data_IF_486276964419
#
_entry.id   IF_486276964419
#
_cell.length_a   1.000
_cell.length_b   1.000
_cell.length_c   1.000
_cell.angle_alpha   90.00
_cell.angle_beta   90.00
_cell.angle_gamma   90.00
#
_symmetry.space_group_name_H-M   'P 1'
#
loop_
_entity.id
_entity.type
_entity.pdbx_description
1 polymer ?
#
# COMPACT_ATOMS: atom_id res chain seq x y z
N UNK A 1 44.63 54.36 2.62
CA UNK A 1 43.44 53.11 2.88
C UNK A 1 43.79 52.69 4.16
N UNK A 2 43.25 52.69 5.46
CA UNK A 2 43.26 51.78 6.65
C UNK A 2 43.32 50.56 6.79
N UNK A 3 44.64 50.12 6.88
CA UNK A 3 44.90 48.07 6.97
C UNK A 3 43.60 47.48 7.61
N UNK A 4 43.21 48.03 8.64
CA UNK A 4 41.81 47.48 8.91
C UNK A 4 40.44 46.84 8.01
N UNK A 5 40.58 48.56 7.05
CA UNK A 5 39.21 47.94 6.33
C UNK A 5 40.01 47.12 4.78
N UNK A 6 41.20 46.73 4.61
CA UNK A 6 41.16 45.94 3.96
C UNK A 6 41.48 44.28 4.55
N UNK A 7 41.47 44.26 5.64
CA UNK A 7 41.14 42.84 6.32
C UNK A 7 39.85 42.83 6.50
N UNK A 8 38.40 43.55 7.02
CA UNK A 8 37.32 43.41 6.73
C UNK A 8 37.06 43.25 5.63
N UNK A 9 37.24 43.71 4.59
CA UNK A 9 37.13 43.43 3.23
C UNK A 9 37.39 42.19 2.74
N UNK A 10 38.66 41.77 2.81
CA UNK A 10 38.85 40.12 2.49
C UNK A 10 37.72 39.01 3.66
N UNK A 11 38.04 39.50 4.75
CA UNK A 11 37.04 38.77 5.47
C UNK A 11 35.75 38.36 5.33
N UNK A 12 35.24 39.65 4.71
CA UNK A 12 33.63 40.07 4.25
C UNK A 12 33.67 38.39 2.95
N UNK A 13 34.36 38.93 2.42
CA UNK A 13 34.61 38.10 0.93
C UNK A 13 34.72 36.63 1.46
N UNK A 14 35.37 36.30 2.03
CA UNK A 14 35.46 35.02 2.58
C UNK A 14 34.12 34.50 3.10
N UNK A 15 33.55 35.14 4.16
CA UNK A 15 32.40 34.73 4.40
C UNK A 15 31.50 34.88 3.42
N UNK A 16 31.11 35.52 2.35
CA UNK A 16 30.50 35.30 1.43
C UNK A 16 30.87 34.05 0.58
N UNK A 17 32.01 33.96 0.25
CA UNK A 17 32.44 32.51 -0.65
C UNK A 17 32.14 31.07 0.42
N UNK A 18 32.23 31.01 1.51
CA UNK A 18 31.83 30.25 2.52
C UNK A 18 29.96 29.75 2.28
N UNK A 19 29.28 31.03 2.43
CA UNK A 19 27.54 30.86 2.31
C UNK A 19 27.62 30.29 1.15
N UNK A 20 28.42 30.39 -0.05
CA UNK A 20 27.53 30.30 -1.40
C UNK A 20 28.25 28.50 -1.75
N UNK A 21 29.43 28.48 -1.39
CA UNK A 21 29.67 26.99 -0.94
C UNK A 21 28.45 25.93 -0.31
N UNK A 22 28.39 26.27 0.97
CA UNK A 22 27.24 25.60 1.52
C UNK A 22 26.18 25.73 1.34
N UNK A 23 25.44 26.80 0.81
CA UNK A 23 24.42 27.15 -0.52
C UNK A 23 24.33 25.59 -1.76
N UNK A 24 25.29 25.90 -2.25
CA UNK A 24 25.53 24.44 -3.36
C UNK A 24 25.34 23.37 -2.99
N UNK A 25 26.41 23.18 -1.30
CA UNK A 25 26.11 22.00 -1.06
C UNK A 25 24.96 21.44 -0.69
N UNK A 26 24.16 22.19 0.29
CA UNK A 26 22.28 22.16 0.43
C UNK A 26 21.74 21.59 -0.59
N UNK A 27 22.28 22.22 -1.82
CA UNK A 27 21.27 21.83 -3.19
C UNK A 27 21.56 21.03 -3.47
N UNK A 28 22.77 20.27 -3.78
CA UNK A 28 23.38 18.88 -3.99
C UNK A 28 22.91 17.80 -2.86
N UNK A 29 22.39 18.16 -2.02
CA UNK A 29 21.74 17.23 -0.90
C UNK A 29 20.82 17.32 -1.07
N UNK A 30 19.97 18.21 -1.00
CA UNK A 30 18.27 18.21 -1.14
C UNK A 30 17.87 17.66 -2.17
N UNK A 31 18.44 17.38 -4.07
CA UNK A 31 18.10 16.70 -4.88
C UNK A 31 18.49 15.22 -4.64
N UNK A 32 19.27 14.57 -3.85
CA UNK A 32 19.71 13.63 -3.38
C UNK A 32 18.76 13.23 -2.44
N UNK A 33 18.04 13.57 -1.23
CA UNK A 33 17.18 13.16 -0.33
C UNK A 33 16.11 13.26 -1.50
N UNK A 34 15.48 14.43 -2.51
CA UNK A 34 14.32 13.97 -3.16
C UNK A 34 14.52 12.58 -4.01
N UNK A 35 15.12 12.29 -4.29
CA UNK A 35 15.93 11.16 -5.21
C UNK A 35 15.40 10.11 -4.17
N UNK A 36 16.68 10.41 -3.23
CA UNK A 36 15.94 9.31 -2.25
C UNK A 36 14.53 8.60 -1.98
N UNK A 37 13.82 9.96 -1.34
CA UNK A 37 12.35 10.01 -0.94
C UNK A 37 11.19 9.03 -2.28
N UNK A 38 12.17 9.60 -3.58
CA UNK A 38 11.01 9.32 -4.47
C UNK A 38 11.43 7.49 -4.72
N UNK A 39 12.30 7.13 -5.08
CA UNK A 39 13.14 5.54 -5.09
C UNK A 39 12.25 4.81 -4.02
N UNK A 40 12.36 5.22 -2.73
CA UNK A 40 11.77 5.26 -1.35
C UNK A 40 10.06 4.75 -1.25
N UNK A 41 9.58 6.09 -1.86
CA UNK A 41 8.11 5.71 -2.35
C UNK A 41 7.32 4.83 -3.17
N UNK A 42 8.51 4.42 -4.45
CA UNK A 42 8.10 3.77 -5.36
C UNK A 42 8.57 2.14 -4.69
N UNK A 43 9.05 2.15 -4.02
CA UNK A 43 9.53 0.83 -3.17
C UNK A 43 8.48 0.27 -2.51
N UNK A 44 8.09 1.41 -1.67
CA UNK A 44 6.55 0.93 -0.59
C UNK A 44 5.58 0.44 -1.61
N UNK A 45 5.47 1.15 -2.39
CA UNK A 45 4.23 0.98 -3.23
C UNK A 45 4.39 -0.20 -4.18
N UNK A 46 5.45 -0.90 -4.47
CA UNK A 46 5.97 -1.88 -5.32
C UNK A 46 5.78 -3.24 -4.36
N UNK A 47 6.21 -2.49 -3.21
CA UNK A 47 5.98 -3.75 -2.23
C UNK A 47 4.88 -4.40 -1.32
N UNK A 48 3.65 -3.11 -1.05
CA UNK A 48 2.63 -3.23 -0.89
C UNK A 48 1.67 -3.79 -1.78
N UNK A 49 1.92 -3.96 -3.49
CA UNK A 49 1.26 -4.22 -4.34
C UNK A 49 1.79 -5.57 -4.13
N UNK A 50 2.46 -6.27 -4.47
CA UNK A 50 3.46 -7.24 -4.56
C UNK A 50 2.73 -8.18 -2.99
N UNK A 51 2.97 -7.96 -2.21
CA UNK A 51 1.91 -8.49 -0.64
C UNK A 51 0.32 -8.23 -0.63
N UNK A 52 0.42 -7.84 -1.50
CA UNK A 52 -1.43 -7.77 -2.05
C UNK A 52 -1.91 -8.67 -2.95
N UNK A 53 -0.93 -9.26 -3.99
CA UNK A 53 -1.25 -9.93 -4.90
C UNK A 53 -0.91 -11.65 -4.60
N UNK A 54 0.01 -11.50 -3.75
CA UNK A 54 0.67 -12.27 -2.74
C UNK A 54 -0.22 -13.01 -2.40
N UNK A 55 -0.65 -12.42 -1.07
CA UNK A 55 -2.35 -12.84 -0.42
C UNK A 55 -3.29 -13.40 -1.43
N UNK A 56 -3.78 -12.60 -2.60
CA UNK A 56 -5.14 -12.80 -3.30
C UNK A 56 -4.40 -14.44 -3.91
N UNK A 57 -3.57 -14.43 -4.63
CA UNK A 57 -2.61 -15.18 -5.15
C UNK A 57 -3.29 -17.16 -3.87
N UNK A 58 -2.78 -16.23 -2.76
CA UNK A 58 -2.76 -17.53 -1.76
C UNK A 58 -4.39 -18.02 -1.59
N UNK A 59 -5.63 -16.87 -1.43
CA UNK A 59 -6.75 -16.97 -1.47
C UNK A 59 -7.36 -17.58 -2.47
N UNK A 60 -7.03 -17.54 -4.11
CA UNK A 60 -7.65 -17.84 -5.16
C UNK A 60 -6.68 -19.53 -5.42
N UNK A 61 -5.73 -19.47 -4.74
CA UNK A 61 -5.29 -21.06 -4.82
C UNK A 61 -6.10 -21.78 -3.62
N UNK A 62 -6.56 -21.68 -2.46
CA UNK A 62 -6.84 -22.34 -1.64
C UNK A 62 -8.22 -22.96 -2.14
N UNK A 63 -8.80 -21.66 -2.86
CA UNK A 63 -10.69 -21.72 -3.24
C UNK A 63 -10.49 -22.85 -4.36
N UNK A 64 -9.45 -22.92 -5.44
CA UNK A 64 -9.15 -23.80 -6.41
C UNK A 64 -9.13 -25.64 -5.63
N UNK A 65 -8.23 -25.51 -4.78
CA UNK A 65 -7.82 -26.38 -3.69
C UNK A 65 -9.69 -27.15 -3.12
N UNK A 66 -10.24 -26.15 -2.87
CA UNK A 66 -11.55 -26.74 -2.46
C UNK A 66 -12.23 -27.34 -3.50
N UNK A 67 -12.79 -26.62 -4.62
CA UNK A 67 -13.12 -26.71 -5.44
C UNK A 67 -12.92 -28.17 -5.94
N UNK A 68 -11.51 -28.39 -6.06
CA UNK A 68 -10.90 -29.70 -6.81
C UNK A 68 -11.39 -30.89 -5.83
N UNK A 69 -10.98 -30.20 -4.68
CA UNK A 69 -11.25 -31.50 -3.36
C UNK A 69 -12.86 -31.73 -3.57
N UNK A 70 -13.63 -30.88 -3.62
CA UNK A 70 -15.02 -30.90 -4.19
C UNK A 70 -15.32 -32.13 -4.96
N UNK A 71 -14.82 -31.30 -6.12
CA UNK A 71 -15.07 -32.57 -7.28
C UNK A 71 -14.76 -33.78 -7.26
N UNK A 72 -13.30 -34.19 -6.38
CA UNK A 72 -12.93 -35.42 -6.76
C UNK A 72 -13.32 -36.59 -5.77
N UNK A 73 -14.35 -35.51 -4.90
CA UNK A 73 -15.41 -36.35 -4.05
C UNK A 73 -16.72 -36.51 -4.26
N UNK A 74 -16.98 -35.76 -5.32
CA UNK A 74 -18.43 -35.62 -5.41
C UNK A 74 -19.51 -36.50 -5.38
N UNK A 75 -19.16 -38.20 -5.32
CA UNK A 75 -20.44 -39.14 -5.16
C UNK A 75 -20.32 -39.29 -3.36
N UNK A 76 -18.95 -38.74 -2.75
CA UNK A 76 -19.22 -38.96 -1.25
C UNK A 76 -18.88 -37.30 -0.63
N UNK A 77 -19.80 -36.40 -1.53
CA UNK A 77 -20.25 -35.03 -0.75
C UNK A 77 -20.66 -35.25 0.28
N UNK A 78 -21.77 -35.89 0.85
CA UNK A 78 -22.57 -35.80 2.24
C UNK A 78 -21.94 -36.87 3.10
N UNK A 79 -20.53 -37.22 2.82
CA UNK A 79 -20.06 -37.83 4.08
C UNK A 79 -19.78 -36.64 4.80
N UNK A 80 -19.86 -37.76 6.30
CA UNK A 80 -19.11 -36.57 7.82
C UNK A 80 -17.61 -36.44 7.14
N UNK A 81 -17.08 -36.74 7.52
CA UNK A 81 -15.40 -36.49 6.18
C UNK A 81 -15.33 -35.46 5.23
N UNK A 82 -15.94 -35.90 4.37
CA UNK A 82 -15.87 -35.13 3.46
C UNK A 82 -16.12 -33.36 3.80
N UNK A 83 -17.25 -33.46 4.68
CA UNK A 83 -18.12 -31.92 4.82
C UNK A 83 -17.02 -31.61 5.84
N UNK A 84 -16.70 -32.21 7.19
CA UNK A 84 -15.66 -31.46 8.01
C UNK A 84 -14.09 -30.93 7.46
N UNK A 85 -13.77 -31.98 6.29
CA UNK A 85 -12.79 -31.29 5.27
C UNK A 85 -12.99 -29.74 4.94
N UNK A 86 -13.51 -29.68 4.30
CA UNK A 86 -14.40 -28.59 3.64
C UNK A 86 -14.16 -28.10 4.44
N UNK A 87 -15.30 -27.69 5.62
CA UNK A 87 -15.21 -26.91 6.27
C UNK A 87 -13.76 -26.32 7.06
N UNK A 88 -12.96 -27.17 7.37
CA UNK A 88 -11.50 -27.17 7.65
C UNK A 88 -11.11 -25.98 7.07
N UNK A 89 -11.35 -26.52 5.64
CA UNK A 89 -11.06 -25.54 4.78
C UNK A 89 -11.45 -24.60 4.36
N UNK A 90 -12.57 -24.27 4.81
CA UNK A 90 -13.47 -23.01 4.65
C UNK A 90 -12.89 -22.09 6.11
N UNK A 91 -12.61 -22.70 6.71
CA UNK A 91 -12.13 -21.55 7.83
C UNK A 91 -10.48 -20.93 7.77
N UNK A 92 -9.77 -22.07 7.38
CA UNK A 92 -9.09 -21.39 6.46
C UNK A 92 -8.80 -20.24 5.52
N UNK A 93 -9.45 -20.61 4.28
CA UNK A 93 -10.17 -19.60 3.45
C UNK A 93 -10.35 -18.11 4.41
N UNK A 94 -11.45 -18.39 5.06
CA UNK A 94 -11.74 -16.99 5.71
C UNK A 94 -11.12 -16.02 6.66
N UNK A 95 -9.79 -17.20 7.18
CA UNK A 95 -8.49 -16.43 7.61
C UNK A 95 -7.63 -15.60 6.52
N UNK A 96 -7.86 -16.72 5.39
CA UNK A 96 -6.48 -15.89 4.33
C UNK A 96 -7.22 -14.99 3.67
N UNK A 97 -8.87 -14.73 3.63
CA UNK A 97 -9.73 -13.33 3.32
C UNK A 97 -9.77 -12.31 3.88
N UNK A 98 -9.64 -12.61 5.28
CA UNK A 98 -9.34 -11.68 6.28
C UNK A 98 -8.10 -10.92 6.27
N UNK A 99 -7.20 -11.90 6.18
CA UNK A 99 -5.69 -11.36 6.18
C UNK A 99 -5.48 -10.22 4.89
N UNK A 100 -6.12 -10.92 3.46
CA UNK A 100 -6.14 -9.89 2.00
C UNK A 100 -6.70 -8.60 2.26
N UNK A 101 -8.06 -8.59 2.67
CA UNK A 101 -8.87 -7.45 3.67
C UNK A 101 -7.97 -6.50 4.50
N UNK A 102 -7.22 -6.87 5.32
CA UNK A 102 -6.74 -6.41 6.28
C UNK A 102 -5.67 -5.67 5.52
N UNK A 103 -4.82 -6.01 4.68
CA UNK A 103 -3.68 -5.73 3.84
C UNK A 103 -4.14 -4.62 2.82
N UNK A 104 -5.36 -5.03 2.12
CA UNK A 104 -6.02 -3.62 1.79
C UNK A 104 -6.73 -2.57 1.75
N UNK A 105 -7.10 -2.32 3.65
CA UNK A 105 -7.56 -1.60 4.11
C UNK A 105 -6.08 -0.68 4.42
N UNK A 106 -5.35 -1.24 4.66
CA UNK A 106 -4.16 -0.69 5.26
C UNK A 106 -3.54 0.06 3.97
N UNK A 107 -2.99 -0.40 2.67
CA UNK A 107 -3.13 0.03 1.50
C UNK A 107 -4.32 1.57 1.63
N UNK A 108 -5.42 1.45 1.30
CA UNK A 108 -6.22 2.61 1.34
C UNK A 108 -5.75 3.39 2.76
N UNK A 109 -5.84 3.21 3.58
CA UNK A 109 -5.36 3.91 4.99
C UNK A 109 -4.33 5.20 4.54
N UNK A 110 -2.88 4.24 3.91
CA UNK A 110 -2.04 5.07 3.51
C UNK A 110 -2.36 6.35 2.32
N UNK A 111 -3.01 5.89 1.23
CA UNK A 111 -3.47 6.68 0.39
C UNK A 111 -4.15 7.59 1.13
N UNK A 112 -5.52 7.42 1.86
CA UNK A 112 -6.13 8.26 2.69
C UNK A 112 -5.56 9.52 3.27
N UNK A 113 -4.52 9.16 3.77
CA UNK A 113 -3.45 10.14 4.86
C UNK A 113 -1.58 10.43 4.01
N UNK A 114 -2.07 10.67 2.65
CA UNK A 114 -1.05 11.42 1.83
C UNK A 114 0.22 10.65 1.79
N UNK A 115 0.30 9.68 2.12
CA UNK A 115 1.44 8.60 2.45
C UNK A 115 1.80 8.31 0.94
N UNK A 116 0.52 8.18 -0.30
CA UNK A 116 1.02 7.53 -1.23
C UNK A 116 0.23 8.63 -2.13
N UNK A 117 0.19 8.48 -3.92
CA UNK A 117 -0.27 9.38 -4.68
C UNK A 117 -1.56 8.73 -4.85
N UNK A 118 -2.82 9.77 -4.59
CA UNK A 118 -3.95 9.22 -4.73
C UNK A 118 -4.87 9.42 -5.94
N UNK A 119 -4.16 9.75 -7.22
CA UNK A 119 -4.51 10.14 -8.32
C UNK A 119 -3.82 9.03 -9.42
N UNK A 120 -2.67 8.39 -8.93
CA UNK A 120 -1.95 7.17 -9.39
C UNK A 120 -2.77 6.32 -9.05
N UNK A 121 -3.12 5.65 -7.84
CA UNK A 121 -3.96 4.47 -7.11
C UNK A 121 -5.50 4.74 -7.54
N UNK A 122 -6.04 5.67 -7.70
CA UNK A 122 -7.20 5.79 -8.21
C UNK A 122 -7.47 5.31 -9.63
N UNK A 123 -6.65 5.32 -10.40
CA UNK A 123 -6.33 5.06 -11.74
C UNK A 123 -6.37 3.57 -11.85
N UNK A 124 -5.40 3.05 -10.87
CA UNK A 124 -5.15 1.52 -11.07
C UNK A 124 -6.05 0.75 -10.36
N UNK A 125 -6.43 1.32 -9.29
CA UNK A 125 -7.42 0.45 -8.28
C UNK A 125 -8.94 0.85 -7.88
N UNK A 126 -8.68 2.12 -8.40
CA UNK A 126 -10.70 2.20 -8.27
C UNK A 126 -11.73 1.11 -8.95
N UNK A 127 -11.83 0.55 -9.68
CA UNK A 127 -12.19 -0.28 -10.41
C UNK A 127 -12.04 -2.12 -9.53
N UNK A 128 -10.68 -2.06 -8.96
CA UNK A 128 -10.55 -2.88 -7.76
C UNK A 128 -11.33 -2.89 -6.68
N UNK A 129 -11.03 -2.09 -6.37
CA UNK A 129 -11.43 -1.53 -4.95
C UNK A 129 -12.99 -1.84 -4.67
N UNK A 130 -13.72 -1.11 -5.77
CA UNK A 130 -15.30 -1.26 -5.56
C UNK A 130 -15.62 -2.71 -6.42
N UNK A 131 -14.77 -3.56 -6.78
CA UNK A 131 -15.11 -4.85 -7.11
C UNK A 131 -15.09 -5.96 -5.82
N UNK A 132 -13.72 -5.48 -5.09
CA UNK A 132 -13.82 -6.09 -3.95
C UNK A 132 -14.60 -5.99 -2.41
N UNK A 133 -15.23 -4.66 -2.73
CA UNK A 133 -15.94 -4.45 -1.44
C UNK A 133 -17.48 -5.22 -2.12
N UNK A 134 -17.77 -5.19 -2.95
CA UNK A 134 -19.16 -6.22 -3.69
C UNK A 134 -19.05 -7.54 -3.54
N UNK A 135 -17.93 -7.71 -3.79
CA UNK A 135 -17.76 -9.61 -3.75
C UNK A 135 -17.45 -9.85 -2.75
N UNK A 136 -17.09 -9.27 -1.43
CA UNK A 136 -17.12 -9.35 0.14
C UNK A 136 -18.13 -8.90 0.91
N UNK A 137 -19.63 -8.60 0.88
CA UNK A 137 -20.17 -7.81 1.15
C UNK A 137 -20.17 -7.58 2.69
N UNK A 138 -20.26 -9.02 2.73
CA UNK A 138 -20.68 -9.29 4.11
C UNK A 138 -19.83 -8.72 5.03
N UNK A 139 -18.45 -8.41 4.73
CA UNK A 139 -17.60 -8.27 5.28
C UNK A 139 -17.38 -6.59 5.90
N UNK A 140 -18.78 -5.94 4.93
CA UNK A 140 -18.78 -4.62 4.66
C UNK A 140 -20.16 -3.75 5.36
N UNK A 141 -20.49 -4.80 7.02
CA UNK A 141 -21.70 -4.08 7.29
C UNK A 141 -21.24 -2.42 8.39
N UNK A 142 -22.31 -2.17 8.64
CA UNK A 142 -22.43 -0.97 9.42
C UNK A 142 -21.46 -1.37 10.65
N UNK A 143 -20.36 -1.11 10.94
CA UNK A 143 -19.44 -1.34 11.97
C UNK A 143 -18.17 -1.99 11.54
N UNK A 144 -17.99 -2.40 10.26
CA UNK A 144 -16.92 -2.78 9.73
C UNK A 144 -15.51 -2.14 10.33
N UNK A 145 -14.67 -3.32 10.68
CA UNK A 145 -13.27 -2.96 10.66
C UNK A 145 -12.54 -2.74 9.45
N UNK A 146 -13.00 -2.58 8.40
CA UNK A 146 -12.68 -1.92 7.00
C UNK A 146 -12.90 -0.88 6.42
N UNK A 147 -12.94 0.27 7.27
CA UNK A 147 -13.58 1.30 7.40
C UNK A 147 -12.57 2.26 6.25
N UNK A 148 -11.98 1.77 5.89
CA UNK A 148 -10.84 3.03 5.15
C UNK A 148 -10.96 2.48 3.57
N UNK A 149 -11.53 1.33 3.50
CA UNK A 149 -11.96 0.81 2.20
C UNK A 149 -12.86 1.34 1.65
N UNK A 150 -14.04 1.78 2.26
CA UNK A 150 -15.49 2.36 2.62
C UNK A 150 -15.17 3.45 2.14
N UNK A 151 -14.35 4.33 3.19
CA UNK A 151 -14.33 5.56 3.04
C UNK A 151 -13.45 6.21 1.52
N UNK A 152 -12.17 5.08 1.44
CA UNK A 152 -11.95 5.60 -0.38
C UNK A 152 -12.89 5.22 -0.69
N UNK A 153 -13.13 3.82 -1.16
CA UNK A 153 -14.50 3.85 -2.15
C UNK A 153 -15.36 4.69 -2.29
N UNK A 154 -15.83 5.37 -1.23
CA UNK A 154 -17.21 6.11 -1.16
C UNK A 154 -16.32 7.34 -2.23
N UNK A 155 -15.20 8.22 -1.71
CA UNK A 155 -14.15 9.51 -2.38
C UNK A 155 -14.13 9.21 -3.84
N UNK A 156 -14.18 8.10 -4.03
CA UNK A 156 -13.60 7.83 -5.61
C UNK A 156 -14.74 7.78 -6.21
N UNK A 157 -15.75 7.05 -5.85
CA UNK A 157 -16.63 6.84 -6.86
C UNK A 157 -17.73 7.86 -6.61
N UNK A 158 -17.14 9.00 -5.80
CA UNK A 158 -18.51 10.22 -5.77
C UNK A 158 -17.61 11.06 -6.53
N UNK A 159 -16.61 11.35 -6.74
CA UNK A 159 -16.11 12.15 -7.98
C UNK A 159 -16.22 11.26 -9.80
#
# INVERSE_FOLDING_TARGET
MNVMNVINTIASCASAAAMIATAWIARVQLSKINKTINDSGLMSNFEIEFELNKRKEKLSGLRAEIEKYMSDHAENIKSEEVKNAVEIMNDHYNELLENYLNMFDRLCYYILNDRLDDEDFRTEYRERLNDEIKTYKEYFNPGTRFRNMLKLNDEWQSK
#
